data_IF_699579769461
#
_entry.id   IF_699579769461
#
_cell.length_a   1.000
_cell.length_b   1.000
_cell.length_c   1.000
_cell.angle_alpha   90.00
_cell.angle_beta   90.00
_cell.angle_gamma   90.00
#
_symmetry.space_group_name_H-M   'P 1'
#
loop_
_entity.id
_entity.type
_entity.pdbx_description
1 polymer ?
#
# COMPACT_ATOMS: atom_id res chain seq x y z
N UNK A 1 10.15 16.61 10.82
CA UNK A 1 11.00 17.58 10.72
C UNK A 1 11.04 18.16 11.69
N UNK A 2 9.65 19.17 12.23
CA UNK A 2 9.20 19.50 13.94
C UNK A 2 10.22 18.92 14.64
N UNK A 3 10.21 17.59 15.09
CA UNK A 3 11.42 17.46 15.94
C UNK A 3 12.38 17.44 16.03
N UNK A 4 12.94 17.64 14.70
CA UNK A 4 14.87 18.11 14.62
C UNK A 4 14.65 19.67 14.82
N UNK A 5 13.44 20.55 14.19
CA UNK A 5 13.45 21.44 14.32
C UNK A 5 13.61 22.61 15.74
N UNK A 6 12.76 21.74 16.41
CA UNK A 6 13.17 22.05 18.26
C UNK A 6 14.30 22.28 18.51
N UNK A 7 14.97 21.60 18.61
CA UNK A 7 16.78 21.55 18.41
C UNK A 7 17.44 23.08 18.44
N UNK A 8 16.90 23.54 17.71
CA UNK A 8 16.94 24.59 17.44
C UNK A 8 16.45 25.83 17.29
N UNK A 9 15.06 25.65 17.95
CA UNK A 9 14.01 27.05 18.46
C UNK A 9 13.32 25.38 19.60
N UNK A 10 13.54 26.35 20.44
CA UNK A 10 12.70 25.26 21.67
C UNK A 10 11.48 26.24 22.12
N UNK A 11 11.00 27.56 21.22
CA UNK A 11 9.78 27.88 21.11
C UNK A 11 8.79 26.82 20.80
N UNK A 12 9.42 26.28 19.66
CA UNK A 12 8.24 24.91 18.79
C UNK A 12 7.58 24.34 19.80
N UNK A 13 8.27 23.56 20.71
CA UNK A 13 7.95 22.62 21.57
C UNK A 13 6.06 22.98 22.40
N UNK A 14 5.91 24.09 22.51
CA UNK A 14 5.07 24.74 23.13
C UNK A 14 3.62 24.34 21.83
N UNK A 15 4.54 24.18 20.66
CA UNK A 15 3.16 23.55 19.25
C UNK A 15 2.71 22.11 19.42
N UNK A 16 3.84 21.21 19.64
CA UNK A 16 3.50 19.74 19.73
C UNK A 16 2.25 19.36 19.90
N UNK A 17 1.06 20.02 21.09
CA UNK A 17 -0.04 19.04 21.26
C UNK A 17 -1.31 19.75 20.05
N UNK A 18 -0.75 20.68 19.43
CA UNK A 18 -1.98 21.22 17.70
C UNK A 18 -1.27 20.04 16.81
N UNK A 19 -0.02 19.88 16.54
CA UNK A 19 0.49 18.97 15.66
C UNK A 19 0.14 17.33 16.31
N UNK A 20 0.10 16.82 17.60
CA UNK A 20 -0.04 15.70 18.04
C UNK A 20 -1.85 15.34 17.43
N UNK A 21 -2.59 16.60 17.57
CA UNK A 21 -3.87 16.41 17.53
C UNK A 21 -4.29 16.35 15.84
N UNK A 22 -3.79 16.70 15.35
CA UNK A 22 -3.64 17.23 13.36
C UNK A 22 -3.25 15.73 13.02
N UNK A 23 -2.30 15.52 13.61
CA UNK A 23 -1.84 14.27 13.30
C UNK A 23 -2.66 13.01 13.52
N UNK A 24 -3.15 12.88 14.78
CA UNK A 24 -4.19 12.21 15.20
C UNK A 24 -5.78 12.24 14.16
N UNK A 25 -5.91 12.72 14.26
CA UNK A 25 -7.23 13.91 13.21
C UNK A 25 -7.14 13.03 11.97
N UNK A 26 -5.91 13.37 11.08
CA UNK A 26 -6.44 13.07 10.05
C UNK A 26 -5.35 11.68 9.22
N UNK A 27 -4.97 11.39 10.93
CA UNK A 27 -3.89 10.09 11.04
C UNK A 27 -5.08 8.77 10.36
N UNK A 28 -6.25 8.97 11.77
CA UNK A 28 -7.58 8.15 11.51
C UNK A 28 -8.06 8.28 10.48
N UNK A 29 -8.18 9.12 9.83
CA UNK A 29 -8.97 8.96 8.35
C UNK A 29 -8.44 8.27 7.41
N UNK A 30 -6.95 8.91 7.32
CA UNK A 30 -6.12 8.04 6.63
C UNK A 30 -5.78 6.51 6.57
N UNK A 31 -5.80 6.37 7.90
CA UNK A 31 -5.67 4.69 8.08
C UNK A 31 -7.10 4.01 7.76
N UNK A 32 -8.29 4.51 7.90
CA UNK A 32 -9.91 4.12 7.45
C UNK A 32 -9.57 4.04 6.10
N UNK A 33 -9.42 5.10 5.47
CA UNK A 33 -8.87 5.02 3.73
C UNK A 33 -8.51 3.62 3.43
N UNK A 34 -7.31 3.40 3.75
CA UNK A 34 -6.23 2.45 3.12
C UNK A 34 -7.05 1.28 3.25
N UNK A 35 -7.97 1.11 4.80
CA UNK A 35 -8.36 0.15 4.91
C UNK A 35 -9.27 -0.28 4.05
N UNK A 36 -9.97 -0.01 3.77
CA UNK A 36 -11.31 0.57 2.82
C UNK A 36 -10.89 0.03 1.51
N UNK A 37 -9.67 0.98 1.07
CA UNK A 37 -8.76 0.82 -0.26
C UNK A 37 -8.42 -1.04 -0.88
N UNK A 38 -7.86 -1.13 0.33
CA UNK A 38 -7.22 -2.73 0.51
C UNK A 38 -8.33 -3.54 0.61
N UNK A 39 -9.81 -3.10 0.90
CA UNK A 39 -10.58 -4.41 1.03
C UNK A 39 -11.12 -4.39 -0.28
N UNK A 40 -10.97 -3.12 -0.90
CA UNK A 40 -11.45 -2.88 -2.72
C UNK A 40 -10.79 -3.63 -3.36
N UNK A 41 -9.33 -3.39 -3.21
CA UNK A 41 -8.26 -3.95 -4.26
C UNK A 41 -8.40 -5.28 -4.03
N UNK A 42 -8.69 -6.17 -2.83
CA UNK A 42 -8.92 -7.80 -2.38
C UNK A 42 -9.83 -8.24 -3.44
N UNK A 43 -11.06 -7.36 -3.45
CA UNK A 43 -12.02 -8.12 -4.81
C UNK A 43 -11.71 -8.34 -5.86
N UNK A 44 -10.61 -7.58 -6.49
CA UNK A 44 -10.54 -7.09 -7.82
C UNK A 44 -9.03 -7.94 -8.25
N UNK A 45 -8.05 -8.42 -6.86
CA UNK A 45 -6.73 -8.68 -7.40
C UNK A 45 -6.72 -10.06 -7.51
N UNK A 46 -7.70 -10.86 -6.02
CA UNK A 46 -7.54 -12.13 -6.41
C UNK A 46 -7.67 -12.95 -7.21
N UNK A 47 -8.90 -12.19 -8.70
CA UNK A 47 -9.22 -12.82 -9.33
C UNK A 47 -8.18 -12.38 -10.76
N UNK A 48 -7.86 -11.83 -10.96
CA UNK A 48 -6.48 -11.35 -11.60
C UNK A 48 -5.32 -12.76 -11.13
N UNK A 49 -5.02 -12.33 -10.33
CA UNK A 49 -4.00 -13.43 -9.38
C UNK A 49 -4.32 -14.65 -10.03
N UNK A 50 -5.37 -15.23 -9.52
CA UNK A 50 -5.84 -16.37 -9.79
C UNK A 50 -5.85 -16.29 -11.08
N UNK A 51 -6.39 -16.19 -11.79
CA UNK A 51 -6.03 -16.47 -13.47
C UNK A 51 -4.65 -16.55 -14.25
N UNK A 52 -4.08 -15.17 -13.56
CA UNK A 52 -2.80 -15.11 -14.09
C UNK A 52 -1.54 -16.57 -13.55
N UNK A 53 -2.01 -17.18 -12.56
CA UNK A 53 -1.31 -18.66 -12.25
C UNK A 53 -2.08 -19.78 -12.43
N UNK A 54 -3.35 -19.50 -13.45
CA UNK A 54 -3.25 -20.71 -14.03
C UNK A 54 -4.67 -21.65 -12.60
N UNK A 55 -4.90 -20.82 -11.92
CA UNK A 55 -6.17 -21.25 -10.62
C UNK A 55 -4.98 -21.93 -9.84
N UNK A 56 -3.83 -21.75 -9.56
CA UNK A 56 -3.25 -22.61 -8.37
C UNK A 56 -2.60 -21.62 -7.34
N UNK A 57 -2.41 -20.42 -7.28
CA UNK A 57 -2.40 -19.08 -6.28
C UNK A 57 -3.41 -18.18 -6.04
N UNK A 58 -3.96 -17.86 -4.78
CA UNK A 58 -4.72 -17.21 -4.24
C UNK A 58 -3.59 -16.27 -3.44
N UNK A 59 -3.44 -14.68 -3.91
CA UNK A 59 -2.85 -13.53 -3.27
C UNK A 59 -3.65 -12.80 -2.73
N UNK A 60 -3.50 -12.32 -1.38
CA UNK A 60 -4.17 -11.56 -0.12
C UNK A 60 -2.89 -10.18 0.13
N UNK A 61 -3.68 -9.01 -0.33
CA UNK A 61 -3.47 -7.76 0.06
C UNK A 61 -3.41 -7.69 1.71
N UNK A 62 -2.67 -7.22 2.66
CA UNK A 62 -2.69 -6.81 4.11
C UNK A 62 -2.72 -5.46 4.57
N UNK A 63 -3.57 -4.94 4.91
CA UNK A 63 -3.08 -3.57 5.42
C UNK A 63 -2.66 -3.58 6.90
N UNK A 64 -1.12 -3.05 6.87
CA UNK A 64 -0.80 -3.49 8.32
C UNK A 64 -0.37 -2.03 8.75
N UNK A 65 -1.03 -1.57 9.89
CA UNK A 65 -1.18 0.02 10.25
C UNK A 65 -0.24 -0.08 11.63
N UNK A 66 0.56 0.85 11.78
CA UNK A 66 1.56 1.11 12.87
C UNK A 66 0.79 0.53 14.20
N UNK A 67 -0.32 1.58 14.29
CA UNK A 67 -1.40 0.94 15.39
C UNK A 67 -2.92 1.08 14.84
N UNK A 68 -4.06 0.96 15.30
CA UNK A 68 -5.40 0.30 15.01
C UNK A 68 -5.81 2.35 15.50
N UNK A 69 -6.45 3.07 14.42
CA UNK A 69 -6.85 3.83 14.13
C UNK A 69 -7.32 4.86 15.07
N UNK A 70 -7.91 3.98 16.16
CA UNK A 70 -8.72 3.91 17.13
C UNK A 70 -7.93 4.15 18.64
N UNK A 71 -6.57 3.31 18.60
CA UNK A 71 -5.41 4.11 20.00
C UNK A 71 -4.28 4.64 19.06
N UNK A 72 -4.63 5.51 18.01
CA UNK A 72 -3.08 6.44 17.24
C UNK A 72 -3.14 7.67 18.61
N UNK A 73 -4.51 8.35 19.30
CA UNK A 73 -4.05 9.79 20.20
C UNK A 73 -3.17 8.67 21.42
N UNK A 74 -3.24 7.79 21.92
CA UNK A 74 -2.94 6.82 23.18
C UNK A 74 -1.17 6.37 22.82
N UNK A 75 -1.10 5.66 21.58
CA UNK A 75 0.07 6.02 21.03
C UNK A 75 1.26 6.63 21.02
N UNK A 76 0.73 7.86 20.37
CA UNK A 76 1.37 9.14 20.42
C UNK A 76 1.20 9.81 21.41
N UNK A 77 1.02 9.71 22.12
CA UNK A 77 0.84 10.06 23.66
C UNK A 77 1.76 9.53 24.69
N UNK A 78 2.11 8.40 24.47
CA UNK A 78 2.68 7.08 25.26
C UNK A 78 4.20 7.54 25.06
N UNK A 79 4.13 7.18 23.61
CA UNK A 79 5.57 7.27 22.25
C UNK A 79 6.28 8.90 22.43
N UNK A 80 5.81 10.05 23.07
CA UNK A 80 6.21 11.45 23.20
C UNK A 80 7.35 11.78 23.34
N UNK A 81 7.68 11.37 24.26
CA UNK A 81 9.25 11.56 25.21
C UNK A 81 10.19 10.78 24.18
N UNK A 82 9.98 9.53 23.96
CA UNK A 82 10.41 9.18 23.06
C UNK A 82 11.24 9.87 22.00
N UNK A 83 9.93 9.81 21.32
CA UNK A 83 9.86 10.06 19.45
C UNK A 83 10.94 11.75 19.91
N UNK A 84 10.77 12.65 20.74
CA UNK A 84 11.26 14.06 21.53
C UNK A 84 12.81 13.78 21.41
N UNK A 85 13.16 12.69 22.33
CA UNK A 85 14.47 12.16 22.08
C UNK A 85 15.23 11.67 20.64
N UNK A 86 14.27 10.49 19.88
CA UNK A 86 14.99 10.19 18.83
C UNK A 86 14.77 10.95 17.40
N UNK A 87 13.91 12.12 17.80
CA UNK A 87 13.68 12.94 16.62
C UNK A 87 12.64 12.76 15.72
N UNK A 88 12.37 11.15 16.05
CA UNK A 88 11.13 10.89 14.96
C UNK A 88 9.52 10.39 15.56
N UNK A 89 8.88 10.25 14.40
CA UNK A 89 7.57 9.75 15.00
C UNK A 89 7.36 8.52 14.43
N UNK A 90 7.44 7.85 16.00
CA UNK A 90 7.24 6.46 15.41
C UNK A 90 5.52 5.69 15.23
N UNK A 91 4.73 6.61 15.64
CA UNK A 91 3.23 5.86 15.15
C UNK A 91 2.88 6.90 14.12
N UNK A 92 1.92 6.12 13.07
CA UNK A 92 1.06 6.96 12.40
C UNK A 92 1.02 6.64 10.84
N UNK A 93 0.15 7.13 9.90
CA UNK A 93 0.40 6.46 8.11
C UNK A 93 1.28 6.26 7.74
N UNK A 94 2.69 6.82 8.17
CA UNK A 94 3.75 7.00 7.68
C UNK A 94 4.98 5.93 8.05
N UNK A 95 4.04 5.22 8.85
CA UNK A 95 5.06 3.81 8.98
C UNK A 95 4.20 2.74 8.56
N UNK A 96 3.07 2.61 8.20
CA UNK A 96 1.94 1.61 8.07
C UNK A 96 2.70 0.57 6.67
N UNK A 97 2.23 -0.21 6.84
CA UNK A 97 3.36 -1.25 6.17
C UNK A 97 1.82 -2.06 5.11
N UNK A 98 2.37 -2.74 3.78
CA UNK A 98 1.49 -3.67 3.37
C UNK A 98 2.46 -4.92 3.25
N UNK A 99 1.30 -5.99 3.76
CA UNK A 99 1.71 -7.53 3.48
C UNK A 99 1.16 -8.22 2.00
N UNK A 100 1.72 -8.67 1.33
CA UNK A 100 1.19 -9.84 0.44
C UNK A 100 1.29 -10.92 0.67
N UNK A 101 0.41 -11.55 0.96
CA UNK A 101 0.39 -13.36 0.80
C UNK A 101 0.05 -14.23 -0.39
N UNK A 102 0.70 -14.93 -0.78
CA UNK A 102 0.54 -15.97 -1.56
C UNK A 102 -0.12 -16.99 -1.09
N UNK A 103 -1.42 -17.80 -0.75
CA UNK A 103 -1.82 -19.22 -0.13
C UNK A 103 -1.68 -19.07 1.53
N UNK A 104 -1.07 -18.12 1.54
CA UNK A 104 -1.17 -17.49 3.11
C UNK A 104 0.34 -17.38 3.81
N UNK A 105 1.36 -17.26 2.93
CA UNK A 105 2.99 -17.15 2.86
C UNK A 105 3.09 -15.70 2.71
N UNK A 106 3.55 -15.07 3.29
CA UNK A 106 4.54 -13.77 2.62
C UNK A 106 5.24 -13.76 1.96
N UNK A 107 5.15 -13.67 0.81
CA UNK A 107 6.05 -13.47 -0.36
C UNK A 107 7.03 -12.90 -0.26
N UNK A 108 7.04 -11.48 0.35
CA UNK A 108 8.40 -10.56 0.64
C UNK A 108 9.25 -11.41 1.09
N UNK A 109 9.24 -12.55 2.10
CA UNK A 109 9.82 -12.97 2.89
C UNK A 109 10.32 -14.15 2.75
N UNK A 110 9.23 -14.95 1.70
CA UNK A 110 9.31 -16.58 1.46
C UNK A 110 8.96 -17.02 -0.24
N UNK A 111 8.31 -15.67 -0.63
CA UNK A 111 8.09 -16.05 -2.04
C UNK A 111 9.46 -16.02 -2.97
N UNK A 112 9.31 -17.05 -3.89
CA UNK A 112 9.96 -17.30 -4.98
C UNK A 112 10.09 -15.84 -5.89
N UNK A 113 11.05 -16.10 -6.59
CA UNK A 113 11.38 -14.64 -7.64
C UNK A 113 10.00 -14.18 -9.03
N UNK A 114 9.68 -15.45 -9.10
CA UNK A 114 8.52 -15.88 -10.00
C UNK A 114 6.98 -14.90 -9.48
N UNK A 115 6.70 -15.48 -7.83
CA UNK A 115 5.90 -15.27 -7.28
C UNK A 115 5.68 -13.70 -6.91
N UNK A 116 6.61 -13.17 -6.40
CA UNK A 116 7.04 -11.79 -6.02
C UNK A 116 6.73 -11.01 -7.74
N UNK A 117 7.00 -11.29 -9.03
CA UNK A 117 6.83 -10.85 -9.88
C UNK A 117 5.50 -10.60 -10.15
N UNK A 118 5.41 -11.96 -10.38
CA UNK A 118 2.92 -12.32 -10.55
C UNK A 118 2.16 -11.24 -9.86
N UNK A 119 2.62 -10.96 -8.31
CA UNK A 119 1.95 -10.24 -7.42
C UNK A 119 1.74 -8.71 -7.72
N UNK A 120 3.31 -8.67 -7.90
CA UNK A 120 3.66 -7.21 -8.45
C UNK A 120 2.78 -6.76 -10.09
N UNK A 121 2.72 -7.95 -10.73
CA UNK A 121 1.64 -7.84 -12.12
C UNK A 121 0.35 -7.73 -11.83
N UNK A 122 0.10 -8.54 -10.50
CA UNK A 122 -1.45 -8.81 -10.24
C UNK A 122 -1.79 -7.03 -9.87
N UNK A 123 -0.63 -6.51 -9.11
CA UNK A 123 -1.02 -5.19 -8.29
C UNK A 123 -1.51 -3.94 -9.37
N UNK A 124 -0.42 -4.09 -10.55
CA UNK A 124 -0.74 -3.04 -11.42
C UNK A 124 -1.78 -3.37 -12.58
N UNK A 125 -2.12 -4.84 -12.77
CA UNK A 125 -3.29 -4.75 -13.73
C UNK A 125 -4.73 -4.40 -12.33
N UNK A 126 -4.52 -4.29 -11.18
CA UNK A 126 -5.54 -3.96 -10.73
C UNK A 126 -5.44 -2.30 -10.46
N UNK A 127 -4.42 -2.13 -10.70
CA UNK A 127 -5.29 -0.25 -10.00
C UNK A 127 -5.49 0.28 -11.45
N UNK A 128 -5.14 -0.20 -12.69
CA UNK A 128 -5.94 -0.18 -14.27
C UNK A 128 -7.64 -0.36 -13.81
N UNK A 129 -8.14 -1.34 -13.19
CA UNK A 129 -9.40 -1.68 -13.36
C UNK A 129 -10.07 -0.58 -11.70
N UNK A 130 -9.37 -0.17 -10.65
CA UNK A 130 -9.85 0.72 -9.90
C UNK A 130 -9.64 2.03 -10.51
N UNK A 131 -8.62 2.42 -11.74
CA UNK A 131 -8.89 3.68 -12.13
C UNK A 131 -10.07 4.03 -13.06
N UNK A 132 -10.45 3.09 -14.08
CA UNK A 132 -11.65 2.62 -14.89
C UNK A 132 -12.37 2.69 -13.90
N UNK A 133 -12.41 2.63 -12.77
CA UNK A 133 -14.00 2.91 -11.83
C UNK A 133 -14.02 3.71 -11.12
N UNK A 134 -12.92 4.52 -11.40
CA UNK A 134 -13.07 6.03 -10.49
C UNK A 134 -13.00 6.72 -11.39
N UNK A 135 -12.37 7.13 -12.35
CA UNK A 135 -12.59 8.17 -13.35
C UNK A 135 -13.24 8.23 -14.73
N UNK A 136 -14.06 7.31 -14.35
CA UNK A 136 -14.72 6.45 -15.79
C UNK A 136 -14.41 6.66 -16.99
N UNK A 137 -13.04 7.01 -17.06
CA UNK A 137 -12.48 6.92 -18.33
C UNK A 137 -11.02 5.59 -18.36
N UNK A 138 -10.54 5.47 -19.68
CA UNK A 138 -9.69 4.53 -19.71
C UNK A 138 -7.98 5.28 -19.60
N UNK A 139 -7.28 4.58 -18.80
CA UNK A 139 -6.09 5.16 -18.63
C UNK A 139 -5.34 4.56 -19.71
N UNK A 140 -4.12 5.59 -19.88
CA UNK A 140 -3.28 5.05 -20.98
C UNK A 140 -2.36 3.93 -19.88
N UNK A 141 -1.94 2.70 -20.73
CA UNK A 141 -1.25 2.10 -19.73
C UNK A 141 0.41 2.31 -20.64
N UNK A 142 1.88 2.40 -19.38
CA UNK A 142 2.41 2.46 -20.30
C UNK A 142 3.53 0.79 -19.82
N UNK A 143 4.16 0.07 -20.58
CA UNK A 143 4.46 -0.94 -20.24
C UNK A 143 5.75 -1.08 -20.53
N UNK A 144 7.07 -1.43 -19.76
CA UNK A 144 8.30 -1.39 -20.04
C UNK A 144 8.66 -2.70 -19.70
N UNK A 145 9.37 -3.42 -21.11
CA UNK A 145 9.69 -4.58 -20.62
C UNK A 145 9.14 -6.11 -20.00
N UNK A 146 8.33 -5.70 -19.32
CA UNK A 146 7.28 -6.61 -18.45
C UNK A 146 7.00 -7.80 -19.71
N UNK A 147 6.88 -7.83 -20.77
CA UNK A 147 6.61 -9.08 -21.44
C UNK A 147 7.61 -9.87 -21.39
N UNK A 148 9.20 -9.44 -21.46
CA UNK A 148 10.17 -10.27 -21.56
C UNK A 148 10.67 -11.28 -20.24
N UNK A 149 9.87 -10.98 -19.15
CA UNK A 149 9.93 -11.45 -17.81
C UNK A 149 9.00 -12.48 -17.57
N UNK A 150 7.60 -12.90 -18.51
CA UNK A 150 6.40 -13.28 -18.36
C UNK A 150 6.60 -14.53 -19.24
N UNK A 151 6.25 -16.10 -18.84
CA UNK A 151 5.99 -17.08 -19.56
C UNK A 151 4.38 -16.53 -20.64
N UNK A 152 4.59 -17.98 -21.69
CA UNK A 152 3.82 -17.21 -22.44
C UNK A 152 2.43 -17.57 -21.73
N UNK A 153 1.72 -18.05 -21.31
CA UNK A 153 0.38 -17.96 -20.75
C UNK A 153 0.09 -16.83 -19.88
N UNK A 154 0.77 -16.19 -19.36
CA UNK A 154 0.86 -14.95 -18.64
C UNK A 154 0.83 -13.77 -19.35
N UNK A 155 1.79 -14.20 -20.31
CA UNK A 155 2.06 -12.97 -21.73
C UNK A 155 0.14 -12.98 -22.45
N UNK A 156 -0.38 -14.46 -22.87
CA UNK A 156 -1.40 -13.76 -23.21
C UNK A 156 -2.73 -13.32 -22.44
N UNK A 157 -2.85 -13.73 -21.27
CA UNK A 157 -3.67 -13.21 -20.47
C UNK A 157 -3.50 -11.44 -19.94
N UNK A 158 -2.02 -11.36 -19.94
CA UNK A 158 -1.62 -9.85 -19.67
C UNK A 158 -2.66 -9.11 -21.02
N UNK A 159 -1.70 -9.57 -22.09
CA UNK A 159 -2.31 -8.79 -23.31
C UNK A 159 -4.21 -9.15 -23.81
N UNK A 160 -4.75 -9.61 -23.24
CA UNK A 160 -6.03 -10.14 -23.00
C UNK A 160 -6.59 -9.10 -22.28
N UNK A 161 -5.93 -8.87 -20.98
CA UNK A 161 -6.30 -8.05 -20.16
C UNK A 161 -6.35 -6.35 -20.07
N UNK A 162 -5.37 -6.07 -21.29
CA UNK A 162 -5.48 -4.68 -21.91
C UNK A 162 -5.44 -4.83 -22.73
N UNK A 163 -6.28 -5.40 -23.82
CA UNK A 163 -6.58 -5.22 -25.47
C UNK A 163 -7.66 -3.96 -25.73
N UNK A 164 -8.40 -3.74 -24.79
CA UNK A 164 -9.45 -2.20 -24.72
C UNK A 164 -8.72 -0.84 -24.06
N UNK A 165 -7.18 -1.03 -23.90
CA UNK A 165 -6.18 -0.34 -23.22
C UNK A 165 -5.35 0.46 -24.46
N UNK A 166 -5.16 2.12 -24.31
CA UNK A 166 -4.23 1.99 -24.93
C UNK A 166 -3.10 2.08 -24.42
N UNK A 167 -1.78 1.88 -25.09
CA UNK A 167 -0.77 0.77 -24.75
C UNK A 167 0.46 1.26 -25.46
N UNK A 168 1.38 1.57 -24.36
CA UNK A 168 2.75 1.90 -25.19
C UNK A 168 3.92 1.44 -24.89
#
# INVERSE_FOLDING_TARGET
>A
KLLKDMYVQPGLKGTLDIWDMQMVEYGRRIIEKRKRFVEELNEIIQNIHFNLTGGTENLRVIYEPSCPGQELEKTVSENRERDMRMKITSAGPHRDDLCMEVNGIDIRRYGSQGQQRTAALSLKLSEIYIVKRTIKDTPVLLLDDVLSELDSSRQTYLLDSIHDIQTM
#
